data_IF_874935934965
#
_entry.id   IF_874935934965
#
_cell.length_a   1.000
_cell.length_b   1.000
_cell.length_c   1.000
_cell.angle_alpha   90.00
_cell.angle_beta   90.00
_cell.angle_gamma   90.00
#
_symmetry.space_group_name_H-M   'P 1'
#
loop_
_entity.id
_entity.type
_entity.pdbx_description
1 polymer ?
#
# COMPACT_ATOMS: atom_id res chain seq x y z
N UNK A 1 30.08 3.13 -5.62
CA UNK A 1 29.72 3.22 -6.57
C UNK A 1 30.65 4.70 -7.81
N UNK A 2 31.26 5.42 -7.44
CA UNK A 2 32.04 6.07 -8.42
C UNK A 2 32.75 5.16 -9.38
N UNK A 3 33.44 3.89 -8.26
CA UNK A 3 34.68 3.36 -9.32
C UNK A 3 34.01 2.21 -10.50
N UNK A 4 32.92 2.14 -10.29
CA UNK A 4 31.49 1.47 -11.25
C UNK A 4 31.56 2.48 -12.71
N UNK A 5 30.68 3.29 -11.93
CA UNK A 5 30.63 4.44 -12.73
C UNK A 5 31.54 4.67 -14.05
N UNK A 6 32.93 5.25 -13.59
CA UNK A 6 34.65 4.87 -14.17
C UNK A 6 34.65 3.99 -14.87
N UNK A 7 34.30 2.83 -14.54
CA UNK A 7 34.34 1.20 -15.36
C UNK A 7 33.49 1.36 -15.97
N UNK A 8 32.17 1.55 -16.38
CA UNK A 8 31.07 1.40 -17.32
C UNK A 8 31.32 2.30 -18.27
N UNK A 9 32.00 3.74 -18.08
CA UNK A 9 31.99 4.33 -18.68
C UNK A 9 33.24 4.17 -19.97
N UNK A 10 34.19 3.70 -19.14
CA UNK A 10 35.52 2.75 -20.13
C UNK A 10 35.39 1.83 -20.97
N UNK A 11 34.38 1.22 -20.75
CA UNK A 11 33.40 0.08 -21.60
C UNK A 11 32.74 0.18 -22.54
N UNK A 12 32.75 1.81 -22.76
CA UNK A 12 31.73 2.60 -23.55
C UNK A 12 30.21 2.77 -23.50
N UNK A 13 30.32 2.63 -21.87
CA UNK A 13 28.78 3.38 -21.91
C UNK A 13 28.13 2.35 -21.20
N UNK A 14 28.17 0.72 -21.38
CA UNK A 14 27.34 -0.26 -20.90
C UNK A 14 26.23 -1.01 -22.28
N UNK A 15 25.95 -1.07 -22.00
CA UNK A 15 24.85 -2.34 -23.15
C UNK A 15 23.90 -1.38 -23.82
N UNK A 16 23.65 -0.24 -23.42
CA UNK A 16 23.01 0.99 -23.84
C UNK A 16 23.85 1.63 -24.23
N UNK A 17 25.12 2.11 -24.86
CA UNK A 17 26.45 2.45 -25.62
C UNK A 17 25.27 2.87 -26.81
N UNK A 18 25.39 4.04 -27.53
CA UNK A 18 24.49 4.21 -28.63
C UNK A 18 23.41 4.16 -28.99
N UNK A 19 22.36 3.38 -27.79
CA UNK A 19 21.06 3.81 -27.97
C UNK A 19 20.26 4.93 -27.57
N UNK A 20 19.39 5.07 -28.04
CA UNK A 20 18.45 6.55 -27.90
C UNK A 20 17.51 5.81 -26.62
N UNK A 21 17.85 6.61 -25.24
CA UNK A 21 17.00 6.20 -23.93
C UNK A 21 15.90 6.10 -24.42
N UNK A 22 14.49 5.62 -23.49
CA UNK A 22 13.56 5.39 -23.65
C UNK A 22 12.92 6.82 -23.09
N UNK A 23 11.63 7.31 -23.78
CA UNK A 23 11.59 9.09 -22.91
C UNK A 23 11.52 8.58 -21.22
N UNK A 24 11.76 9.54 -20.18
CA UNK A 24 11.46 10.28 -18.92
C UNK A 24 9.49 9.39 -18.82
N UNK A 25 9.93 8.66 -18.29
CA UNK A 25 8.48 8.28 -17.76
C UNK A 25 8.02 9.00 -16.14
N UNK A 26 6.94 9.45 -16.41
CA UNK A 26 6.23 10.07 -15.48
C UNK A 26 6.16 9.18 -14.16
N UNK A 27 6.48 9.72 -12.89
CA UNK A 27 6.65 9.45 -11.50
C UNK A 27 5.38 8.62 -11.29
N UNK A 28 4.23 8.69 -11.78
CA UNK A 28 3.13 7.54 -11.47
C UNK A 28 2.63 6.65 -11.72
N UNK A 29 3.24 6.68 -13.16
CA UNK A 29 3.47 5.46 -13.91
C UNK A 29 4.64 4.47 -12.99
N UNK A 30 5.71 5.18 -12.95
CA UNK A 30 7.12 4.28 -12.51
C UNK A 30 6.51 3.87 -10.85
N UNK A 31 5.79 4.42 -10.08
CA UNK A 31 5.61 4.26 -8.52
C UNK A 31 4.06 3.12 -9.14
N UNK A 32 3.72 2.73 -9.89
CA UNK A 32 2.39 1.80 -10.15
C UNK A 32 2.40 0.26 -9.95
N UNK A 33 2.61 0.07 -8.33
CA UNK A 33 2.75 -1.53 -7.77
C UNK A 33 1.78 -1.90 -8.04
N UNK A 34 0.59 -2.12 -8.31
CA UNK A 34 -0.15 -2.68 -8.96
C UNK A 34 -0.17 -3.20 -10.29
N UNK A 35 0.49 -2.48 -11.32
CA UNK A 35 0.25 -3.06 -12.59
C UNK A 35 2.08 -3.84 -12.69
N UNK A 36 3.15 -3.26 -12.14
CA UNK A 36 4.45 -3.90 -12.17
C UNK A 36 4.74 -5.08 -11.00
N UNK A 37 4.00 -5.25 -9.78
CA UNK A 37 4.29 -6.50 -9.11
C UNK A 37 3.33 -6.99 -8.41
N UNK A 38 1.69 -6.72 -8.37
CA UNK A 38 0.98 -7.09 -7.09
C UNK A 38 -0.14 -8.01 -8.16
N UNK A 39 -0.43 -7.71 -9.28
CA UNK A 39 -0.90 -8.41 -10.68
C UNK A 39 -0.68 -9.48 -10.42
N UNK A 40 0.80 -10.05 -11.30
CA UNK A 40 1.57 -11.11 -11.40
C UNK A 40 1.66 -11.88 -10.30
N UNK A 41 2.27 -10.84 -8.93
CA UNK A 41 1.83 -11.78 -7.50
C UNK A 41 0.96 -12.38 -7.30
N UNK A 42 0.72 -13.81 -6.89
CA UNK A 42 -0.06 -14.71 -6.52
C UNK A 42 -0.08 -14.09 -4.98
N UNK A 43 0.63 -14.14 -4.46
CA UNK A 43 0.77 -13.76 -2.74
C UNK A 43 -0.03 -12.50 -2.28
N UNK A 44 0.53 -11.45 -3.35
CA UNK A 44 0.18 -9.96 -3.76
C UNK A 44 -0.82 -9.86 -3.94
N UNK A 45 -1.83 -10.15 -4.80
CA UNK A 45 -2.92 -10.27 -5.17
C UNK A 45 -4.20 -10.91 -4.31
N UNK A 46 -3.49 -12.46 -3.83
CA UNK A 46 -4.50 -12.88 -2.45
C UNK A 46 -5.01 -11.90 -1.62
N UNK A 47 -3.68 -11.22 -0.96
CA UNK A 47 -3.71 -10.25 0.02
C UNK A 47 -4.90 -8.97 -0.50
N UNK A 48 -4.35 -8.72 -1.61
CA UNK A 48 -5.32 -6.85 -2.08
C UNK A 48 -6.86 -7.73 -1.90
N UNK A 49 -6.87 -9.02 -2.40
CA UNK A 49 -8.75 -9.81 -2.56
C UNK A 49 -9.26 -9.39 -1.12
N UNK A 50 -8.38 -10.25 -0.01
CA UNK A 50 -8.66 -10.33 1.39
C UNK A 50 -8.79 -9.19 1.58
N UNK A 51 -8.24 -8.44 1.88
CA UNK A 51 -7.90 -6.58 2.49
C UNK A 51 -9.63 -5.93 1.85
N UNK A 52 -9.92 -6.20 0.24
CA UNK A 52 -11.00 -5.59 -0.22
C UNK A 52 -12.23 -6.80 0.42
N UNK A 53 -11.97 -8.20 0.54
CA UNK A 53 -13.24 -8.72 0.94
C UNK A 53 -13.70 -8.45 2.34
N UNK A 54 -12.56 -7.74 2.97
CA UNK A 54 -13.10 -7.42 4.83
C UNK A 54 -13.44 -6.39 5.21
N UNK A 55 -13.55 -5.07 4.13
CA UNK A 55 -13.77 -3.90 4.77
C UNK A 55 -15.71 -4.12 4.53
N UNK A 56 -16.18 -4.50 3.52
CA UNK A 56 -17.65 -4.38 3.83
C UNK A 56 -18.05 -4.91 5.40
N UNK A 57 -17.29 -6.05 6.04
CA UNK A 57 -17.50 -6.27 7.11
C UNK A 57 -16.76 -5.26 8.10
N UNK A 58 -16.02 -4.48 7.89
CA UNK A 58 -15.83 -3.09 8.68
C UNK A 58 -16.39 -2.54 8.96
N UNK A 59 -17.18 -1.87 8.04
CA UNK A 59 -18.00 -1.11 7.60
C UNK A 59 -19.33 -1.48 8.29
N UNK A 60 -19.80 -2.87 8.33
CA UNK A 60 -21.18 -3.97 8.60
C UNK A 60 -20.82 -3.29 10.99
N UNK A 61 -19.37 -3.71 11.08
CA UNK A 61 -19.49 -3.56 12.26
C UNK A 61 -19.61 -2.23 12.85
N UNK A 62 -18.40 -1.35 11.87
CA UNK A 62 -18.76 0.18 12.44
C UNK A 62 -20.81 0.79 12.66
N UNK A 63 -21.55 0.26 11.21
CA UNK A 63 -22.92 0.57 11.70
C UNK A 63 -23.85 -0.21 13.04
N UNK A 64 -23.21 -0.97 13.25
CA UNK A 64 -23.65 -1.78 14.21
C UNK A 64 -22.97 -1.48 15.38
N UNK A 65 -22.25 -0.97 15.89
CA UNK A 65 -21.34 -0.45 16.82
C UNK A 65 -22.53 1.17 16.97
N UNK A 66 -22.69 1.60 15.90
CA UNK A 66 -23.73 2.86 15.95
C UNK A 66 -25.04 2.74 16.83
N UNK A 67 -25.44 1.33 15.72
CA UNK A 67 -26.69 1.41 16.45
C UNK A 67 -26.45 0.97 18.08
N UNK A 68 -25.86 0.15 18.45
CA UNK A 68 -25.42 -0.17 19.94
C UNK A 68 -25.74 0.62 20.71
N UNK A 69 -25.02 1.77 20.21
CA UNK A 69 -24.53 3.13 20.99
C UNK A 69 -25.93 4.06 21.22
N UNK A 70 -26.30 4.16 19.89
CA UNK A 70 -27.93 4.89 20.07
C UNK A 70 -29.05 4.05 20.79
N UNK A 71 -28.92 2.43 20.94
CA UNK A 71 -29.69 2.05 21.73
C UNK A 71 -29.80 1.92 23.38
N UNK A 72 -28.60 2.05 23.87
CA UNK A 72 -27.69 1.97 24.79
C UNK A 72 -28.51 2.57 25.81
N UNK A 73 -29.55 2.27 26.89
CA UNK A 73 -30.16 2.24 27.53
C UNK A 73 -29.18 1.91 28.96
N UNK A 74 -28.35 0.68 28.07
CA UNK A 74 -27.48 0.03 29.43
C UNK A 74 -26.14 0.00 29.72
N UNK A 75 -25.49 0.40 30.34
CA UNK A 75 -24.13 1.35 29.98
C UNK A 75 -22.90 0.22 29.77
N UNK A 76 -23.69 -1.39 29.70
CA UNK A 76 -22.30 -2.37 29.32
C UNK A 76 -22.71 -1.90 27.68
N UNK A 77 -23.68 -2.10 27.14
CA UNK A 77 -24.06 -1.81 25.78
C UNK A 77 -23.27 -0.48 24.83
N UNK A 78 -23.52 0.13 25.94
CA UNK A 78 -22.57 1.59 25.44
C UNK A 78 -20.85 1.45 25.32
N UNK A 79 -20.28 0.47 26.39
CA UNK A 79 -19.04 0.30 26.43
C UNK A 79 -18.62 -1.05 25.21
N UNK A 80 -19.31 -1.54 25.05
CA UNK A 80 -19.45 -2.45 23.50
C UNK A 80 -19.20 -2.11 22.53
N UNK A 81 -20.09 -1.34 22.50
CA UNK A 81 -20.59 -0.28 21.28
C UNK A 81 -19.43 0.42 21.13
N UNK A 82 -18.57 0.98 21.95
CA UNK A 82 -17.52 2.42 22.19
C UNK A 82 -15.98 1.17 21.41
N UNK A 83 -16.07 0.37 22.20
CA UNK A 83 -14.74 -0.90 21.26
C UNK A 83 -14.98 -1.46 20.51
N UNK A 84 -16.69 -1.89 19.94
CA UNK A 84 -16.24 -2.18 18.28
C UNK A 84 -16.01 -1.12 17.40
N UNK A 85 -16.56 0.09 18.01
CA UNK A 85 -16.31 1.14 16.87
C UNK A 85 -14.67 1.45 16.86
N UNK A 86 -13.89 1.75 18.04
CA UNK A 86 -12.36 1.74 18.03
C UNK A 86 -11.79 0.68 17.31
N UNK A 87 -11.72 -0.50 17.44
CA UNK A 87 -11.16 -1.49 16.70
C UNK A 87 -11.94 -1.36 15.05
N UNK A 88 -13.02 -1.39 15.10
CA UNK A 88 -13.22 -1.35 13.32
C UNK A 88 -12.79 0.22 12.93
N UNK A 89 -12.68 1.36 13.42
CA UNK A 89 -12.17 2.07 13.26
C UNK A 89 -10.42 1.93 13.03
N UNK A 90 -9.68 1.64 13.78
CA UNK A 90 -8.20 1.17 13.81
C UNK A 90 -7.48 0.12 12.60
N UNK A 91 -8.91 -0.80 12.62
CA UNK A 91 -8.90 -1.90 11.88
C UNK A 91 -9.14 -1.49 10.10
N UNK A 92 -10.11 -0.69 9.83
CA UNK A 92 -9.83 0.40 9.06
C UNK A 92 -9.32 1.32 8.11
N UNK A 93 -8.26 1.91 9.37
CA UNK A 93 -6.97 2.69 9.00
C UNK A 93 -6.08 2.00 8.67
N UNK A 94 -5.76 0.92 9.27
CA UNK A 94 -4.53 -0.10 8.92
C UNK A 94 -4.45 -0.99 7.80
N UNK A 95 -6.00 -1.30 7.26
CA UNK A 95 -6.07 -1.99 5.64
C UNK A 95 -6.01 -1.08 5.07
N UNK A 96 -6.55 0.29 4.81
CA UNK A 96 -6.42 1.32 4.32
C UNK A 96 -4.70 1.75 3.81
N UNK A 97 -4.19 1.83 4.89
CA UNK A 97 -2.55 1.86 5.10
C UNK A 97 -2.05 0.96 3.92
N UNK A 98 -2.51 -0.56 4.08
CA UNK A 98 -1.80 -1.72 3.31
C UNK A 98 -2.46 -1.77 2.22
N UNK A 99 -3.84 -1.51 1.56
CA UNK A 99 -4.22 -0.88 -0.19
C UNK A 99 -3.27 -0.20 -0.38
N UNK A 100 -3.02 0.98 0.31
CA UNK A 100 -1.95 2.08 -0.67
C UNK A 100 -0.35 1.14 -0.99
N UNK A 101 -0.07 0.77 0.06
CA UNK A 101 1.35 0.05 0.05
C UNK A 101 1.58 -1.17 -1.27
N UNK A 102 0.35 -1.79 -2.05
CA UNK A 102 0.26 -2.86 -2.42
C UNK A 102 -0.51 -1.92 -3.79
N UNK A 103 -1.15 -0.94 -3.99
CA UNK A 103 -1.31 -0.16 -4.88
C UNK A 103 -0.46 0.49 -5.68
N UNK A 104 0.00 1.55 -4.94
CA UNK A 104 0.94 2.46 -5.35
C UNK A 104 2.24 2.62 -3.92
N UNK A 105 3.55 2.35 -4.90
CA UNK A 105 4.87 2.48 -4.20
C UNK A 105 5.21 3.44 -3.12
N UNK A 106 5.41 3.39 -2.08
CA UNK A 106 5.47 4.27 -0.46
C UNK A 106 6.36 5.47 -1.59
N UNK A 107 6.72 5.93 -2.20
CA UNK A 107 7.51 6.71 -2.81
C UNK A 107 9.21 7.27 -2.10
N UNK A 108 9.18 6.12 -1.22
CA UNK A 108 10.79 6.35 -0.65
C UNK A 108 11.37 5.61 -1.18
N UNK A 109 12.50 6.58 -1.58
CA UNK A 109 13.68 5.94 -2.22
C UNK A 109 14.75 4.51 -1.22
N UNK A 110 14.72 3.63 -1.65
CA UNK A 110 15.48 2.85 -0.69
C UNK A 110 16.92 3.14 0.08
N UNK A 111 16.75 2.65 1.17
CA UNK A 111 17.54 3.19 2.23
C UNK A 111 18.94 3.19 2.09
N UNK A 112 19.41 2.99 0.52
CA UNK A 112 21.04 2.60 0.55
C UNK A 112 21.15 3.80 -0.54
N UNK A 113 20.05 4.49 -1.26
CA UNK A 113 20.45 5.86 -1.49
C UNK A 113 20.21 6.91 -0.93
N UNK A 114 20.38 6.78 -0.02
CA UNK A 114 20.76 8.23 0.83
C UNK A 114 22.13 8.22 1.28
N UNK A 115 23.11 8.67 0.05
CA UNK A 115 24.37 9.25 0.51
C UNK A 115 24.33 10.23 -0.06
#
# INVERSE_FOLDING_TARGET
VKALHRWVNRQGGGPFAGQPLPPRQDVEVLMDRYHSHTKHCRSCSVALRRIRSLRPWLWGSLWLSAVLIGAGQLSWLLWLGVTLAALSGVSLRQTSRWQRGLLVGDGQAPRNQRI
#
